data_IF_855058758970
#
_entry.id   IF_855058758970
#
_cell.length_a   1.000
_cell.length_b   1.000
_cell.length_c   1.000
_cell.angle_alpha   90.00
_cell.angle_beta   90.00
_cell.angle_gamma   90.00
#
_symmetry.space_group_name_H-M   'P 1'
#
loop_
_entity.id
_entity.type
_entity.pdbx_description
1 polymer ?
#
# COMPACT_ATOMS: atom_id res chain seq x y z
N UNK A 1 33.30 -3.61 26.90
CA UNK A 1 34.09 -4.50 26.02
C UNK A 1 34.61 -3.06 25.03
N UNK A 2 33.86 -2.29 23.84
CA UNK A 2 33.75 -1.25 23.02
C UNK A 2 35.25 -0.11 24.06
N UNK A 3 34.09 -0.01 24.84
CA UNK A 3 34.85 1.30 25.87
C UNK A 3 36.70 1.33 26.29
N UNK A 4 36.97 -0.11 26.63
CA UNK A 4 37.96 -0.77 26.99
C UNK A 4 38.96 -0.45 25.88
N UNK A 5 38.20 -1.31 24.34
CA UNK A 5 39.42 -0.79 23.29
C UNK A 5 39.79 0.21 22.73
N UNK A 6 38.46 1.51 22.75
CA UNK A 6 38.94 2.66 22.95
C UNK A 6 39.84 3.66 23.55
N UNK A 7 39.66 3.28 24.89
CA UNK A 7 40.55 3.71 25.97
C UNK A 7 42.04 3.68 25.45
N UNK A 8 42.49 2.44 25.23
CA UNK A 8 43.60 1.01 24.97
C UNK A 8 44.19 1.90 23.81
N UNK A 9 43.43 2.37 22.75
CA UNK A 9 43.63 2.63 21.37
C UNK A 9 43.79 4.61 21.45
N UNK A 10 43.20 5.15 21.97
CA UNK A 10 43.00 6.63 22.73
C UNK A 10 44.74 7.05 23.46
N UNK A 11 45.15 6.10 23.85
CA UNK A 11 45.74 6.22 25.11
C UNK A 11 45.98 7.04 26.30
N UNK A 12 44.42 7.27 26.74
CA UNK A 12 43.61 7.79 27.73
C UNK A 12 41.85 8.06 28.00
N UNK A 13 41.48 7.91 28.94
CA UNK A 13 40.57 8.35 29.31
C UNK A 13 39.25 8.95 28.46
N UNK A 14 40.39 10.30 28.75
CA UNK A 14 39.60 11.72 28.18
C UNK A 14 39.97 11.58 27.00
N UNK A 15 40.74 11.24 25.92
CA UNK A 15 40.87 10.90 24.59
C UNK A 15 39.61 9.93 24.34
N UNK A 16 39.47 9.02 25.03
CA UNK A 16 38.20 7.70 23.97
C UNK A 16 37.22 8.04 24.99
N UNK A 17 36.79 9.29 25.90
CA UNK A 17 35.96 10.00 26.24
C UNK A 17 35.36 11.11 25.01
N UNK A 18 36.36 11.71 24.26
CA UNK A 18 35.74 12.55 23.00
C UNK A 18 35.78 11.97 22.13
N UNK A 19 35.97 10.65 21.47
CA UNK A 19 36.02 10.10 20.45
C UNK A 19 34.34 9.51 20.81
N UNK A 20 33.68 8.86 21.83
CA UNK A 20 32.90 8.27 21.88
C UNK A 20 31.42 9.13 22.48
N UNK A 21 32.08 10.96 22.30
CA UNK A 21 30.97 11.58 22.73
C UNK A 21 30.26 11.57 24.28
N UNK A 22 31.05 11.34 25.41
CA UNK A 22 30.67 10.77 26.47
C UNK A 22 31.06 12.00 27.31
N UNK A 23 30.76 11.45 28.58
CA UNK A 23 32.34 12.24 29.62
C UNK A 23 33.23 11.54 30.41
N UNK A 24 34.20 11.78 30.81
CA UNK A 24 35.47 11.12 31.37
C UNK A 24 34.77 10.38 32.19
N UNK A 25 34.25 10.69 33.27
CA UNK A 25 34.08 9.63 34.19
C UNK A 25 32.86 9.14 33.70
N UNK A 26 32.07 8.98 32.78
CA UNK A 26 30.92 7.68 32.42
C UNK A 26 32.02 6.37 31.64
N UNK A 27 32.51 6.96 31.10
CA UNK A 27 33.94 6.01 30.31
C UNK A 27 34.60 5.28 31.59
N UNK A 28 35.10 6.06 32.79
CA UNK A 28 35.50 5.63 34.12
C UNK A 28 34.65 4.25 34.92
N UNK A 29 33.51 4.94 34.73
CA UNK A 29 32.40 3.91 35.07
C UNK A 29 32.15 2.35 34.52
N UNK A 30 31.78 2.77 33.17
CA UNK A 30 31.78 1.44 32.41
C UNK A 30 33.24 0.86 32.24
N UNK A 31 33.97 0.90 32.36
CA UNK A 31 35.34 0.23 32.43
C UNK A 31 35.41 -0.45 33.96
N UNK A 32 35.32 0.72 35.09
CA UNK A 32 34.87 -0.14 36.42
C UNK A 32 34.32 -1.48 37.01
N UNK A 33 32.57 -1.07 35.84
CA UNK A 33 31.41 -2.08 35.58
C UNK A 33 31.82 -3.10 35.19
N UNK A 34 32.96 -3.17 33.88
CA UNK A 34 33.40 -4.60 33.12
C UNK A 34 34.32 -5.50 34.25
N UNK A 35 35.31 -4.37 34.92
CA UNK A 35 36.57 -5.27 35.26
C UNK A 35 35.63 -6.22 36.63
N UNK A 36 34.60 -5.01 37.13
CA UNK A 36 34.18 -5.93 38.39
C UNK A 36 33.07 -7.32 37.97
N UNK A 37 32.61 -6.91 36.48
CA UNK A 37 31.79 -8.52 36.35
C UNK A 37 32.88 -9.59 35.87
N UNK A 38 34.20 -9.22 35.16
CA UNK A 38 34.83 -10.00 35.23
C UNK A 38 35.68 -10.97 36.48
N UNK A 39 35.56 -9.87 37.39
CA UNK A 39 36.49 -10.19 38.62
C UNK A 39 37.69 -9.99 38.11
N UNK A 40 38.52 -9.01 37.58
CA UNK A 40 39.86 -8.77 37.41
C UNK A 40 40.24 -7.23 36.89
N UNK A 41 41.17 -7.09 37.05
CA UNK A 41 41.44 -5.78 36.56
C UNK A 41 42.23 -5.81 35.45
N UNK A 42 41.65 -4.88 34.48
CA UNK A 42 42.25 -4.92 32.62
C UNK A 42 43.06 -3.77 32.66
N UNK A 43 43.24 -2.70 33.46
CA UNK A 43 44.18 -1.04 33.56
C UNK A 43 44.80 -1.33 34.70
N UNK A 44 45.98 -0.82 34.36
CA UNK A 44 46.49 0.05 35.61
C UNK A 44 46.84 1.58 35.71
N UNK A 45 45.52 1.71 37.07
CA UNK A 45 45.93 3.30 36.84
C UNK A 45 47.03 3.76 37.82
N UNK A 46 48.03 3.79 37.12
CA UNK A 46 49.03 4.50 37.78
C UNK A 46 49.21 6.42 36.95
N UNK A 47 49.83 6.88 38.04
CA UNK A 47 49.23 8.78 37.80
C UNK A 47 50.09 9.47 36.50
N UNK A 48 51.25 8.91 36.13
CA UNK A 48 51.76 9.21 34.39
C UNK A 48 51.41 8.53 33.25
N UNK A 49 50.80 7.04 33.82
CA UNK A 49 50.61 6.10 32.11
C UNK A 49 49.79 5.50 31.83
N UNK A 50 48.68 5.06 31.50
CA UNK A 50 47.72 4.12 31.36
C UNK A 50 48.37 2.90 30.80
N UNK A 51 48.17 1.90 31.39
CA UNK A 51 48.82 -0.15 30.86
C UNK A 51 48.06 -0.44 30.92
N UNK A 52 48.28 -1.88 30.44
CA UNK A 52 47.46 -2.76 30.56
C UNK A 52 48.21 -3.77 31.85
N UNK A 53 47.05 -5.07 32.62
CA UNK A 53 47.42 -5.54 32.96
C UNK A 53 47.56 -6.65 32.46
N UNK A 54 48.00 -8.03 32.98
CA UNK A 54 48.66 -9.34 32.03
C UNK A 54 46.95 -9.74 31.88
N UNK A 55 46.14 -9.57 32.21
CA UNK A 55 44.27 -9.95 32.34
C UNK A 55 44.19 -9.50 31.25
N UNK A 56 44.12 -7.81 30.99
CA UNK A 56 43.88 -7.10 30.34
C UNK A 56 44.50 -7.35 28.94
N UNK A 57 45.87 -7.12 28.88
CA UNK A 57 46.72 -7.91 27.88
C UNK A 57 46.40 -9.35 27.28
N UNK A 58 45.39 -10.14 27.57
CA UNK A 58 44.82 -11.38 27.77
C UNK A 58 44.02 -11.42 26.71
N UNK A 59 42.99 -10.18 27.14
CA UNK A 59 41.54 -9.74 27.70
C UNK A 59 41.12 -8.79 25.95
N UNK A 60 42.07 -8.20 25.53
CA UNK A 60 42.32 -6.80 24.97
C UNK A 60 41.72 -7.81 23.19
N UNK A 61 42.73 -8.48 22.70
CA UNK A 61 42.19 -9.16 21.64
C UNK A 61 41.10 -9.96 21.61
N UNK A 62 40.33 -10.40 22.26
CA UNK A 62 39.17 -11.15 22.52
C UNK A 62 38.26 -9.80 22.01
N UNK A 63 37.93 -8.85 22.86
CA UNK A 63 37.60 -7.74 22.63
C UNK A 63 37.19 -7.25 21.31
N UNK A 64 38.65 -6.95 20.83
CA UNK A 64 38.72 -6.50 19.74
C UNK A 64 38.16 -7.58 18.68
N UNK A 65 38.59 -8.48 18.32
CA UNK A 65 38.30 -9.51 17.70
C UNK A 65 36.53 -9.68 17.45
N UNK A 66 35.70 -9.70 18.78
CA UNK A 66 34.20 -9.95 18.77
C UNK A 66 33.57 -8.66 18.46
N UNK A 67 34.02 -7.45 18.88
CA UNK A 67 33.85 -6.22 17.86
C UNK A 67 33.85 -6.12 16.42
N UNK A 68 35.35 -6.59 15.80
CA UNK A 68 35.67 -6.69 14.65
C UNK A 68 34.01 -7.61 13.87
N UNK A 69 33.87 -8.36 14.71
CA UNK A 69 33.03 -9.81 14.23
C UNK A 69 31.37 -9.42 14.13
N UNK A 70 31.13 -8.57 15.40
CA UNK A 70 30.10 -7.68 15.61
C UNK A 70 29.45 -6.48 14.27
N UNK A 71 30.73 -5.55 13.94
CA UNK A 71 30.91 -4.92 12.68
C UNK A 71 30.88 -5.30 11.59
N UNK A 72 31.48 -6.47 11.62
CA UNK A 72 31.48 -7.11 10.22
C UNK A 72 29.88 -7.94 9.61
N UNK A 73 29.11 -8.37 10.96
CA UNK A 73 27.87 -8.91 11.11
C UNK A 73 26.78 -7.61 10.38
N UNK A 74 27.23 -6.10 11.18
CA UNK A 74 26.18 -5.11 11.11
C UNK A 74 26.66 -4.51 9.63
N UNK A 75 27.86 -4.66 8.73
CA UNK A 75 28.25 -4.44 7.54
C UNK A 75 27.46 -5.32 6.48
N UNK A 76 27.37 -6.51 6.79
CA UNK A 76 26.44 -7.72 6.00
C UNK A 76 25.15 -7.12 5.98
N UNK A 77 24.74 -6.76 7.16
CA UNK A 77 23.18 -6.53 6.99
C UNK A 77 22.92 -4.69 6.60
N UNK A 78 23.81 -3.86 6.39
CA UNK A 78 24.06 -2.66 5.86
C UNK A 78 23.97 -2.98 4.19
N UNK A 79 24.92 -3.90 3.68
CA UNK A 79 25.03 -4.15 2.57
C UNK A 79 23.75 -4.71 2.24
N UNK A 80 23.20 -5.74 2.76
CA UNK A 80 21.78 -6.41 2.30
C UNK A 80 20.59 -5.27 2.56
N UNK A 81 21.04 -4.16 3.22
CA UNK A 81 19.90 -2.91 2.99
C UNK A 81 20.28 -2.50 1.75
N UNK A 82 21.22 -1.90 0.93
CA UNK A 82 21.26 -1.45 0.01
C UNK A 82 20.91 -2.33 -1.19
N UNK A 83 21.58 -3.79 -1.32
CA UNK A 83 20.97 -4.68 -2.03
C UNK A 83 19.57 -5.04 -2.07
N UNK A 84 18.76 -4.99 -3.22
CA UNK A 84 17.03 -5.05 -3.84
C UNK A 84 17.14 -6.72 -3.57
N UNK A 85 16.56 -7.50 -2.19
CA UNK A 85 16.67 -9.17 -2.35
C UNK A 85 16.20 -9.41 -1.58
N UNK A 86 16.02 -10.78 -1.80
CA UNK A 86 14.83 -11.71 -0.89
C UNK A 86 13.33 -11.89 -1.90
N UNK A 87 12.69 -12.04 -0.43
CA UNK A 87 11.27 -12.51 -0.94
C UNK A 87 10.26 -11.36 -0.69
N UNK A 88 10.02 -10.61 -1.44
CA UNK A 88 8.73 -9.67 -1.45
C UNK A 88 7.55 -9.80 -2.00
N UNK A 89 6.52 -10.10 -0.62
CA UNK A 89 5.20 -10.22 -0.84
C UNK A 89 4.46 -8.89 -1.54
N UNK A 90 3.47 -8.80 -2.63
CA UNK A 90 2.90 -8.41 -3.32
C UNK A 90 1.71 -8.34 -3.27
N UNK A 91 0.79 -7.40 -2.62
CA UNK A 91 -0.73 -7.43 -2.49
C UNK A 91 -1.30 -6.56 -3.81
N UNK A 92 -2.14 -7.07 -4.92
CA UNK A 92 -2.91 -6.17 -5.65
C UNK A 92 -4.46 -7.03 -5.70
N UNK A 93 -5.23 -5.95 -5.93
CA UNK A 93 -6.56 -6.30 -6.48
C UNK A 93 -6.45 -7.04 -8.03
N UNK A 94 -7.29 -8.06 -8.29
CA UNK A 94 -6.92 -9.00 -9.50
C UNK A 94 -6.51 -8.40 -10.78
N UNK A 95 -7.39 -7.18 -11.24
CA UNK A 95 -7.06 -6.10 -12.29
C UNK A 95 -6.08 -5.33 -12.42
N UNK A 96 -5.60 -4.91 -11.32
CA UNK A 96 -4.15 -3.92 -11.15
C UNK A 96 -3.42 -5.36 -11.26
N UNK A 97 -3.01 -6.83 -10.81
CA UNK A 97 -2.33 -7.09 -10.72
C UNK A 97 -1.98 -7.78 -12.28
N UNK A 98 -3.32 -7.85 -13.53
CA UNK A 98 -3.86 -8.38 -14.60
C UNK A 98 -2.58 -7.28 -15.26
N UNK A 99 -2.94 -6.17 -15.05
CA UNK A 99 -2.33 -4.98 -15.51
C UNK A 99 -1.10 -4.23 -15.73
N UNK A 100 -0.29 -5.16 -14.30
CA UNK A 100 1.45 -5.02 -14.05
C UNK A 100 1.77 -5.94 -14.39
N UNK A 101 1.57 -7.50 -14.06
CA UNK A 101 1.98 -8.61 -14.75
C UNK A 101 3.20 -8.45 -16.37
N UNK A 102 2.78 -7.86 -17.58
CA UNK A 102 3.03 -8.37 -18.56
C UNK A 102 4.67 -7.41 -17.99
N UNK A 103 4.89 -6.63 -17.16
CA UNK A 103 6.09 -5.18 -16.96
C UNK A 103 7.01 -6.17 -15.66
N UNK A 104 6.37 -7.44 -14.97
CA UNK A 104 7.31 -8.22 -14.22
C UNK A 104 8.65 -8.57 -14.53
N UNK A 105 8.62 -9.07 -15.20
CA UNK A 105 9.68 -9.44 -16.34
C UNK A 105 11.42 -8.68 -15.87
N UNK A 106 10.83 -7.30 -16.58
CA UNK A 106 11.50 -6.52 -16.83
C UNK A 106 12.00 -5.81 -15.27
N UNK A 107 10.95 -5.88 -14.44
CA UNK A 107 11.51 -5.72 -12.65
C UNK A 107 12.81 -6.68 -12.42
N UNK A 108 12.53 -8.25 -13.07
CA UNK A 108 13.03 -9.20 -12.05
C UNK A 108 14.03 -9.25 -12.80
N UNK A 109 14.54 -8.96 -13.99
CA UNK A 109 15.51 -8.68 -14.74
C UNK A 109 16.73 -7.62 -14.48
N UNK A 110 16.14 -6.33 -13.55
CA UNK A 110 16.75 -5.30 -13.21
C UNK A 110 17.02 -5.60 -11.85
N UNK A 111 16.20 -6.82 -10.83
CA UNK A 111 16.75 -7.03 -9.43
C UNK A 111 16.48 -8.13 -9.23
N UNK A 112 17.47 -9.04 -9.70
CA UNK A 112 17.62 -10.45 -9.78
C UNK A 112 17.88 -11.34 -8.48
N UNK A 113 18.12 -10.16 -7.46
CA UNK A 113 18.11 -10.94 -6.03
C UNK A 113 16.37 -11.33 -5.43
N UNK A 114 15.69 -10.64 -5.67
CA UNK A 114 14.08 -10.39 -5.65
C UNK A 114 13.33 -11.34 -6.16
N UNK A 115 12.72 -12.12 -5.55
CA UNK A 115 12.05 -13.19 -5.15
C UNK A 115 10.24 -12.42 -5.03
N UNK A 116 9.33 -12.59 -6.27
CA UNK A 116 7.92 -12.08 -5.93
C UNK A 116 6.78 -13.15 -5.44
N UNK A 117 6.00 -13.11 -4.55
CA UNK A 117 5.15 -13.41 -3.98
C UNK A 117 3.73 -12.41 -4.16
N UNK A 118 3.43 -13.25 -5.03
CA UNK A 118 1.45 -11.93 -5.68
C UNK A 118 0.44 -12.85 -4.64
N UNK A 119 -0.20 -12.01 -3.97
CA UNK A 119 -1.09 -11.80 -2.87
C UNK A 119 -2.93 -10.80 -3.75
N UNK A 120 -3.76 -11.36 -3.97
CA UNK A 120 -4.85 -11.25 -4.38
C UNK A 120 -5.35 -10.62 -3.15
N UNK A 121 -5.36 -9.04 -2.86
CA UNK A 121 -6.00 -8.45 -1.94
C UNK A 121 -7.08 -7.16 -2.64
N UNK A 122 -8.37 -7.50 -1.66
CA UNK A 122 -9.68 -6.90 -2.40
C UNK A 122 -9.48 -5.68 -2.29
N UNK A 123 -9.29 -5.33 -1.33
CA UNK A 123 -9.23 -3.84 -0.03
C UNK A 123 -8.30 -3.67 1.03
N UNK A 124 -7.66 -2.73 1.21
CA UNK A 124 -6.47 -2.52 2.37
C UNK A 124 -6.93 -2.89 3.87
N UNK A 125 -8.59 -3.10 4.34
CA UNK A 125 -8.88 -3.47 5.59
C UNK A 125 -8.95 -4.89 5.66
N UNK A 126 -8.74 -5.79 4.24
CA UNK A 126 -9.31 -7.43 4.22
C UNK A 126 -7.83 -8.01 4.96
N UNK A 127 -8.31 -8.88 5.76
CA UNK A 127 -7.00 -9.54 6.52
C UNK A 127 -5.55 -10.21 5.90
N UNK A 128 -6.03 -10.21 4.69
CA UNK A 128 -4.85 -10.52 3.39
C UNK A 128 -3.58 -9.32 3.30
N UNK A 129 -4.20 -8.43 3.87
CA UNK A 129 -3.38 -6.86 3.92
C UNK A 129 -2.22 -7.13 4.99
N UNK A 130 -2.35 -7.90 6.12
CA UNK A 130 -1.56 -8.03 7.35
C UNK A 130 -0.24 -9.08 7.15
N UNK A 131 -0.50 -10.11 5.40
CA UNK A 131 0.36 -10.77 4.89
C UNK A 131 1.09 -9.87 3.72
N UNK A 132 1.14 -9.18 3.21
CA UNK A 132 1.95 -8.34 2.32
C UNK A 132 2.82 -7.42 2.59
N UNK A 133 4.13 -7.01 2.07
CA UNK A 133 4.98 -6.02 2.25
C UNK A 133 4.26 -4.60 1.77
N UNK A 134 3.96 -4.76 0.61
CA UNK A 134 3.46 -3.80 -0.19
C UNK A 134 2.39 -4.20 -1.17
N UNK A 135 1.09 -3.10 -1.01
CA UNK A 135 0.08 -3.02 -1.68
C UNK A 135 -0.51 -2.25 -2.91
N UNK A 136 -0.54 -2.70 -4.13
CA UNK A 136 -0.99 -1.61 -4.67
C UNK A 136 -2.53 -1.57 -5.03
N UNK A 137 -3.33 -0.46 -4.61
CA UNK A 137 -4.93 -0.31 -4.65
C UNK A 137 -5.28 0.88 -5.48
N UNK A 138 -6.27 0.30 -6.26
CA UNK A 138 -7.05 1.21 -7.15
C UNK A 138 -8.31 1.40 -6.06
N UNK A 139 -8.50 2.76 -5.36
CA UNK A 139 -10.10 3.02 -4.33
C UNK A 139 -9.60 4.34 -3.96
N UNK A 140 -10.54 4.52 -2.79
CA UNK A 140 -10.43 5.60 -1.84
C UNK A 140 -10.09 4.83 -0.56
N UNK A 141 -9.31 5.80 0.31
CA UNK A 141 -8.65 4.77 1.23
C UNK A 141 -9.26 5.47 2.20
N UNK A 142 -9.85 4.84 3.63
CA UNK A 142 -10.03 5.14 5.06
C UNK A 142 -8.78 5.05 5.97
N UNK A 143 -9.07 5.33 6.79
CA UNK A 143 -8.14 4.67 8.02
C UNK A 143 -7.50 3.65 7.82
N UNK A 144 -5.99 3.99 6.89
CA UNK A 144 -5.15 2.39 7.57
C UNK A 144 -4.14 2.80 8.22
N UNK A 145 -3.72 1.32 8.93
CA UNK A 145 -1.98 1.49 9.30
C UNK A 145 -1.06 1.16 8.61
N UNK A 146 -0.66 2.25 7.23
CA UNK A 146 0.00 1.31 6.51
C UNK A 146 0.32 3.16 5.61
N UNK A 147 1.43 3.36 5.04
CA UNK A 147 1.97 4.10 4.40
C UNK A 147 1.44 4.62 3.28
N UNK A 148 1.17 5.32 2.86
CA UNK A 148 0.12 5.31 1.64
C UNK A 148 0.98 6.21 0.70
N UNK A 149 1.36 6.35 -0.81
CA UNK A 149 1.72 6.68 -1.39
C UNK A 149 0.68 7.12 -3.01
N UNK A 150 -0.34 7.91 -3.41
CA UNK A 150 -0.99 8.04 -4.41
C UNK A 150 0.15 8.08 -5.28
N UNK A 151 -0.21 7.18 -6.50
CA UNK A 151 0.82 7.41 -7.98
C UNK A 151 0.13 7.93 -9.38
N UNK A 152 -0.95 7.61 -9.09
CA UNK A 152 -1.88 8.08 -10.39
C UNK A 152 -3.19 8.17 -10.12
N UNK A 153 -4.02 8.58 -11.05
CA UNK A 153 -5.29 9.11 -11.20
C UNK A 153 -6.26 8.18 -11.96
N UNK A 154 -7.06 7.42 -11.96
CA UNK A 154 -7.83 6.79 -12.72
C UNK A 154 -9.24 7.40 -13.54
N UNK A 155 -9.62 7.18 -14.60
CA UNK A 155 -10.77 7.77 -14.74
C UNK A 155 -11.70 6.53 -15.28
N UNK A 156 -13.10 7.17 -14.52
CA UNK A 156 -13.99 6.26 -15.44
C UNK A 156 -14.42 6.39 -16.64
N UNK A 157 -14.91 5.03 -17.62
CA UNK A 157 -15.77 5.16 -18.84
C UNK A 157 -16.74 4.64 -19.02
N UNK A 158 -17.69 5.44 -19.22
CA UNK A 158 -19.51 4.90 -19.70
C UNK A 158 -19.26 4.17 -21.21
N UNK A 159 -19.80 2.95 -20.71
CA UNK A 159 -19.41 1.87 -22.59
C UNK A 159 -20.58 0.65 -22.58
N UNK A 160 -20.67 0.20 -23.54
CA UNK A 160 -21.66 -1.02 -23.47
C UNK A 160 -20.90 -1.69 -24.24
N UNK A 161 -21.92 -3.20 -24.96
CA UNK A 161 -21.34 -3.79 -26.35
C UNK A 161 -21.86 -2.94 -27.49
N UNK A 162 -21.07 -3.24 -28.61
CA UNK A 162 -21.75 -2.87 -30.07
C UNK A 162 -22.46 -2.85 -30.13
N UNK A 163 -23.25 -4.75 -29.60
CA UNK A 163 -24.42 -5.23 -29.82
C UNK A 163 -25.89 -4.65 -28.99
N UNK A 164 -25.07 -3.84 -28.00
CA UNK A 164 -26.27 -3.06 -26.94
C UNK A 164 -26.53 -1.44 -27.48
N UNK A 165 -25.58 -1.13 -28.30
CA UNK A 165 -25.83 0.15 -29.07
C UNK A 165 -26.61 0.09 -30.65
N UNK A 166 -26.46 -1.00 -30.69
CA UNK A 166 -27.21 -1.13 -32.22
C UNK A 166 -28.83 -1.06 -32.00
N UNK A 167 -28.88 -1.70 -31.16
CA UNK A 167 -30.37 -1.90 -30.23
C UNK A 167 -31.15 -1.22 -29.73
N UNK A 168 -30.40 -0.35 -29.23
CA UNK A 168 -30.85 1.07 -28.15
C UNK A 168 -30.12 1.86 -28.31
N UNK A 169 -29.83 2.40 -29.44
CA UNK A 169 -29.02 3.79 -29.89
C UNK A 169 -28.25 3.68 -28.80
N UNK A 170 -27.14 5.17 -29.23
CA UNK A 170 -25.83 5.90 -28.65
C UNK A 170 -26.62 6.91 -27.59
N UNK A 171 -26.30 7.48 -26.35
CA UNK A 171 -26.27 8.29 -25.52
C UNK A 171 -25.74 9.58 -26.40
N UNK A 172 -26.41 10.72 -25.82
CA UNK A 172 -25.65 11.54 -26.58
C UNK A 172 -25.32 13.21 -25.13
N UNK A 173 -25.98 12.84 -24.18
CA UNK A 173 -25.94 12.90 -22.80
C UNK A 173 -26.02 12.47 -22.09
N UNK A 174 -25.15 12.55 -20.39
CA UNK A 174 -25.61 12.01 -19.38
C UNK A 174 -26.92 11.50 -18.92
N UNK A 175 -27.76 12.68 -19.31
CA UNK A 175 -29.35 12.39 -18.87
C UNK A 175 -29.85 11.25 -19.34
N UNK A 176 -29.58 11.11 -20.99
CA UNK A 176 -30.11 9.77 -21.60
C UNK A 176 -29.66 8.74 -20.92
N UNK A 177 -29.13 8.56 -19.93
CA UNK A 177 -28.61 7.41 -19.35
C UNK A 177 -29.71 6.83 -18.71
N UNK A 178 -30.96 7.46 -17.72
CA UNK A 178 -32.01 7.27 -17.67
C UNK A 178 -32.88 5.83 -18.22
N UNK A 179 -33.10 6.31 -19.77
CA UNK A 179 -33.46 5.34 -20.50
C UNK A 179 -32.97 3.69 -20.96
N UNK A 180 -31.78 3.81 -20.42
CA UNK A 180 -30.78 2.77 -20.62
C UNK A 180 -31.00 1.55 -19.27
N UNK A 181 -30.79 0.06 -20.02
CA UNK A 181 -30.40 -0.81 -18.90
C UNK A 181 -28.87 -0.43 -18.40
N UNK A 182 -28.75 0.07 -16.92
CA UNK A 182 -27.51 -0.01 -16.12
C UNK A 182 -26.98 -0.60 -15.04
N UNK A 183 -25.45 -1.10 -15.48
CA UNK A 183 -25.33 -2.10 -14.20
C UNK A 183 -24.12 -1.10 -13.06
N UNK A 184 -25.35 -1.12 -12.15
CA UNK A 184 -24.06 -0.78 -11.07
C UNK A 184 -23.10 -1.19 -10.38
N UNK A 185 -22.22 -1.23 -9.64
CA UNK A 185 -21.11 -1.30 -9.22
C UNK A 185 -21.38 -1.51 -7.46
N UNK A 186 -21.34 -2.35 -6.60
CA UNK A 186 -21.63 -2.41 -5.01
C UNK A 186 -20.24 -2.54 -5.02
N UNK A 187 -19.69 -0.82 -4.13
CA UNK A 187 -18.37 -1.15 -3.33
C UNK A 187 -18.36 -2.22 -2.41
N UNK A 188 -17.12 -2.55 -2.07
CA UNK A 188 -17.00 -3.24 -0.66
C UNK A 188 -17.27 -2.54 0.54
N UNK A 189 -17.60 -1.20 0.70
CA UNK A 189 -18.51 -1.16 2.13
C UNK A 189 -20.19 -1.10 2.10
N UNK A 190 -20.40 -1.71 0.57
CA UNK A 190 -22.10 -2.05 0.60
C UNK A 190 -22.92 -1.15 -0.41
N UNK A 191 -22.01 0.14 -0.54
CA UNK A 191 -22.69 1.53 -1.25
C UNK A 191 -22.85 1.06 -2.77
N UNK A 192 -24.02 1.11 -3.32
CA UNK A 192 -24.85 0.81 -4.35
C UNK A 192 -24.14 2.20 -5.36
N UNK A 193 -23.26 2.12 -6.32
CA UNK A 193 -22.32 3.22 -7.07
C UNK A 193 -23.81 3.96 -8.06
N UNK A 194 -24.33 4.39 -8.14
CA UNK A 194 -25.85 4.59 -8.81
C UNK A 194 -25.72 6.29 -8.96
N UNK A 195 -25.19 6.43 -8.60
CA UNK A 195 -25.37 8.18 -8.84
C UNK A 195 -24.20 8.37 -9.67
N UNK A 196 -24.18 8.49 -10.78
CA UNK A 196 -23.25 9.03 -12.07
C UNK A 196 -23.00 10.96 -12.08
N UNK A 197 -21.97 11.12 -12.13
CA UNK A 197 -21.67 12.35 -11.99
C UNK A 197 -20.53 12.82 -13.44
N UNK A 198 -20.92 13.63 -14.52
CA UNK A 198 -19.75 13.77 -15.27
C UNK A 198 -20.08 15.53 -15.47
N UNK A 199 -18.93 15.82 -16.24
CA UNK A 199 -18.34 17.54 -16.34
C UNK A 199 -18.00 17.73 -17.98
N UNK A 200 -18.65 18.58 -18.07
CA UNK A 200 -17.89 19.20 -19.20
C UNK A 200 -17.86 20.48 -19.81
N UNK A 201 -16.48 21.11 -19.26
CA UNK A 201 -16.16 22.61 -19.44
C UNK A 201 -16.75 22.99 -17.84
N UNK A 202 -17.72 23.83 -17.44
CA UNK A 202 -18.46 24.55 -16.43
C UNK A 202 -19.86 23.68 -16.20
N UNK A 203 -20.24 22.51 -17.51
CA UNK A 203 -21.65 22.03 -17.05
C UNK A 203 -21.47 20.73 -16.25
N UNK A 204 -21.94 20.74 -15.53
CA UNK A 204 -22.02 18.91 -14.24
C UNK A 204 -23.37 18.69 -14.34
N UNK A 205 -23.65 17.47 -14.46
CA UNK A 205 -24.74 16.67 -14.43
C UNK A 205 -24.13 15.53 -13.39
N UNK A 206 -25.46 15.44 -12.99
CA UNK A 206 -25.76 14.15 -11.76
C UNK A 206 -26.56 13.40 -12.31
N UNK A 207 -26.73 12.36 -12.74
CA UNK A 207 -27.70 11.59 -13.23
C UNK A 207 -27.72 10.42 -11.94
N UNK A 208 -29.01 10.33 -11.34
CA UNK A 208 -29.74 8.91 -10.55
C UNK A 208 -29.95 8.01 -11.17
N UNK A 209 -29.56 6.72 -11.49
CA UNK A 209 -29.56 5.24 -12.07
C UNK A 209 -30.69 4.85 -11.25
N UNK A 210 -31.61 4.31 -12.25
CA UNK A 210 -32.38 2.55 -11.50
C UNK A 210 -31.81 1.34 -12.00
N UNK A 211 -30.87 0.91 -11.59
CA UNK A 211 -29.60 -0.17 -12.02
C UNK A 211 -30.92 -1.08 -12.22
N UNK A 212 -30.55 -2.20 -13.23
CA UNK A 212 -31.40 -3.88 -13.74
C UNK A 212 -30.39 -4.55 -13.08
N UNK A 213 -29.25 -4.31 -13.12
CA UNK A 213 -27.72 -5.54 -12.35
C UNK A 213 -27.05 -4.73 -11.87
N UNK A 214 -27.09 -5.13 -10.55
CA UNK A 214 -25.84 -4.52 -9.25
C UNK A 214 -24.79 -5.83 -9.43
N UNK A 215 -23.57 -5.78 -9.31
CA UNK A 215 -23.04 -6.53 -8.95
C UNK A 215 -21.23 -6.07 -8.43
N UNK A 216 -20.97 -6.81 -7.62
CA UNK A 216 -19.91 -6.58 -6.28
C UNK A 216 -18.52 -7.00 -7.21
N UNK A 217 -18.53 -7.28 -8.20
CA UNK A 217 -17.59 -7.77 -9.13
C UNK A 217 -17.38 -6.76 -10.05
N UNK A 218 -16.30 -6.47 -10.54
CA UNK A 218 -15.95 -5.60 -11.45
C UNK A 218 -15.35 -6.43 -12.88
N UNK A 219 -15.13 -7.65 -12.57
CA UNK A 219 -14.40 -8.29 -14.06
C UNK A 219 -16.41 -8.77 -14.51
N UNK A 220 -17.22 -9.29 -13.36
CA UNK A 220 -17.99 -9.75 -13.53
C UNK A 220 -19.04 -8.79 -14.72
N UNK A 221 -18.56 -7.14 -13.71
CA UNK A 221 -19.88 -6.03 -14.24
C UNK A 221 -18.97 -6.24 -15.99
N UNK A 222 -17.82 -6.20 -15.92
CA UNK A 222 -17.04 -6.08 -17.54
C UNK A 222 -17.89 -6.72 -18.32
N UNK A 223 -17.93 -8.15 -17.70
CA UNK A 223 -18.73 -9.37 -18.55
C UNK A 223 -20.09 -8.78 -19.17
N UNK A 224 -20.42 -8.53 -18.52
CA UNK A 224 -21.74 -8.54 -18.09
C UNK A 224 -22.40 -7.17 -19.05
N UNK A 225 -21.64 -6.00 -19.34
CA UNK A 225 -21.70 -5.38 -20.79
C UNK A 225 -20.87 -5.65 -21.94
N UNK A 226 -20.25 -6.20 -21.85
CA UNK A 226 -19.86 -6.86 -22.97
C UNK A 226 -20.80 -7.67 -24.07
N UNK A 227 -21.49 -8.93 -23.21
CA UNK A 227 -22.31 -9.45 -23.50
C UNK A 227 -23.70 -8.78 -23.70
N UNK A 228 -23.83 -7.22 -23.28
CA UNK A 228 -25.00 -6.53 -24.02
C UNK A 228 -26.03 -6.82 -22.40
N UNK A 229 -25.57 -7.19 -21.21
CA UNK A 229 -26.06 -6.54 -20.23
C UNK A 229 -26.93 -5.46 -19.56
N UNK A 230 -25.95 -3.83 -20.34
CA UNK A 230 -26.62 -3.13 -20.21
C UNK A 230 -25.75 -1.91 -20.68
N UNK A 231 -25.51 -0.53 -19.93
CA UNK A 231 -24.76 0.46 -19.87
C UNK A 231 -23.36 0.07 -18.39
N UNK A 232 -22.71 0.24 -18.63
CA UNK A 232 -21.88 0.15 -17.39
C UNK A 232 -20.71 1.65 -17.35
N UNK A 233 -20.60 1.75 -16.09
CA UNK A 233 -19.67 2.75 -15.77
C UNK A 233 -18.20 1.91 -14.86
N UNK A 234 -16.90 1.51 -15.22
CA UNK A 234 -15.80 1.37 -14.78
C UNK A 234 -14.36 2.25 -15.41
N UNK A 235 -13.65 2.30 -13.88
CA UNK A 235 -12.22 2.65 -14.38
C UNK A 235 -11.90 1.81 -15.38
N UNK A 236 -10.82 2.67 -16.70
CA UNK A 236 -10.33 2.53 -17.59
C UNK A 236 -9.30 1.09 -17.71
N UNK A 237 -9.04 1.15 -16.44
CA UNK A 237 -8.12 -0.13 -15.96
C UNK A 237 -8.77 -1.40 -15.93
N UNK A 238 -9.95 -1.43 -15.56
CA UNK A 238 -10.85 -2.78 -16.39
C UNK A 238 -11.68 -3.10 -17.13
N UNK A 239 -11.76 -1.38 -18.10
CA UNK A 239 -12.73 -1.49 -19.64
C UNK A 239 -11.80 -1.92 -20.72
N UNK A 240 -10.20 -1.49 -20.89
CA UNK A 240 -9.52 -1.46 -21.84
C UNK A 240 -8.90 -2.60 -22.59
N UNK A 241 -8.76 -3.79 -21.93
CA UNK A 241 -8.86 -5.15 -22.66
C UNK A 241 -9.76 -5.63 -23.35
N UNK A 242 -11.49 -5.03 -22.81
CA UNK A 242 -12.28 -4.90 -23.36
C UNK A 242 -12.42 -4.20 -24.89
N UNK A 243 -12.56 -2.64 -24.87
CA UNK A 243 -11.69 -2.27 -25.89
C UNK A 243 -10.73 -2.71 -27.08
N UNK A 244 -10.18 -3.26 -26.38
CA UNK A 244 -8.93 -4.07 -27.60
C UNK A 244 -9.46 -5.24 -28.17
N UNK A 245 -10.30 -5.75 -27.40
CA UNK A 245 -10.64 -6.32 -28.09
C UNK A 245 -12.28 -6.63 -28.97
N UNK A 246 -12.47 -5.09 -28.65
CA UNK A 246 -13.58 -5.25 -29.79
C UNK A 246 -15.18 -4.94 -28.97
N UNK A 247 -14.94 -5.57 -27.72
CA UNK A 247 -16.30 -6.27 -26.85
C UNK A 247 -17.24 -5.26 -26.14
N UNK A 248 -16.39 -4.03 -25.73
CA UNK A 248 -17.13 -2.93 -25.21
C UNK A 248 -16.55 -1.38 -26.28
N UNK A 249 -17.82 -0.79 -26.13
CA UNK A 249 -17.73 0.91 -27.40
C UNK A 249 -17.64 1.70 -26.12
N UNK A 250 -16.61 2.75 -25.87
CA UNK A 250 -16.96 3.70 -24.88
C UNK A 250 -17.95 4.43 -25.61
N UNK A 251 -18.68 5.54 -24.87
CA UNK A 251 -19.41 6.48 -25.26
C UNK A 251 -19.44 7.89 -24.54
N UNK A 252 -19.92 8.82 -24.57
CA UNK A 252 -20.12 9.88 -23.43
C UNK A 252 -18.48 10.66 -23.76
N UNK A 253 -17.35 10.21 -24.37
CA UNK A 253 -16.39 10.42 -24.35
C UNK A 253 -15.88 11.95 -24.00
N UNK A 254 -16.48 13.29 -24.50
CA UNK A 254 -16.14 14.19 -23.99
C UNK A 254 -17.08 15.33 -22.96
N UNK A 255 -17.20 14.53 -22.33
CA UNK A 255 -18.08 14.06 -20.64
C UNK A 255 -17.32 13.62 -20.23
N UNK A 256 -16.58 14.49 -19.04
CA UNK A 256 -15.24 13.49 -18.00
C UNK A 256 -16.45 13.10 -16.88
N UNK A 257 -16.28 11.62 -16.83
CA UNK A 257 -16.61 11.32 -15.47
C UNK A 257 -16.02 11.32 -14.24
N UNK A 258 -16.37 11.79 -13.41
CA UNK A 258 -16.21 12.62 -12.11
C UNK A 258 -16.05 11.33 -11.10
N UNK A 259 -14.97 11.48 -10.07
CA UNK A 259 -15.14 10.78 -9.01
C UNK A 259 -14.04 9.17 -8.96
N UNK A 260 -13.97 9.42 -10.19
CA UNK A 260 -12.65 8.17 -10.32
C UNK A 260 -12.03 7.71 -9.45
N UNK A 261 -11.59 6.34 -9.16
CA UNK A 261 -10.43 6.29 -7.81
C UNK A 261 -9.36 6.78 -7.92
N UNK A 262 -8.40 6.96 -6.90
CA UNK A 262 -6.42 7.05 -7.52
C UNK A 262 -6.27 5.71 -7.01
N UNK A 263 -5.33 5.67 -8.01
CA UNK A 263 -4.11 4.35 -7.50
C UNK A 263 -3.06 4.78 -6.68
N UNK A 264 -3.00 3.97 -5.41
CA UNK A 264 -1.89 4.18 -4.46
C UNK A 264 -1.32 2.95 -4.30
N UNK A 265 0.46 3.12 -3.86
CA UNK A 265 1.14 2.44 -3.30
C UNK A 265 1.24 2.38 -1.93
N UNK A 266 1.00 1.29 -1.25
CA UNK A 266 1.26 1.26 0.15
C UNK A 266 1.95 -0.09 0.88
N UNK A 267 2.62 0.39 1.96
CA UNK A 267 3.30 -0.45 3.22
C UNK A 267 3.73 -0.46 4.08
N UNK A 268 3.86 -1.07 5.41
CA UNK A 268 3.86 -1.42 6.66
C UNK A 268 4.65 -0.03 7.05
N UNK A 269 3.76 0.63 7.66
CA UNK A 269 4.34 1.74 9.02
C UNK A 269 5.34 1.11 9.60
N UNK A 270 6.92 2.15 10.06
CA UNK A 270 7.55 1.40 10.70
C UNK A 270 9.10 2.17 10.50
N UNK A 271 10.26 1.17 10.42
CA UNK A 271 11.27 1.69 10.08
C UNK A 271 11.34 2.29 8.96
N UNK A 272 12.47 2.39 8.26
CA UNK A 272 12.74 3.00 6.81
C UNK A 272 12.46 1.69 5.37
N UNK A 273 11.39 1.59 4.87
CA UNK A 273 11.50 0.68 4.00
C UNK A 273 12.53 0.05 3.29
N UNK A 274 12.39 -1.67 3.58
CA UNK A 274 13.75 -2.26 3.06
C UNK A 274 14.08 -2.00 1.34
N UNK A 275 15.19 -2.33 0.74
CA UNK A 275 15.65 -2.10 -0.72
C UNK A 275 14.44 -2.62 -1.83
N UNK A 276 14.46 -4.03 -1.41
CA UNK A 276 13.30 -4.61 -2.49
C UNK A 276 11.95 -3.90 -2.40
N UNK A 277 11.54 -3.63 -1.02
CA UNK A 277 10.14 -2.39 -0.83
C UNK A 277 10.09 -1.45 -1.93
N UNK A 278 11.29 -0.22 -1.75
CA UNK A 278 11.96 0.54 -2.47
C UNK A 278 11.93 0.51 -3.66
N UNK A 279 12.31 -0.59 -4.09
CA UNK A 279 12.93 -0.78 -5.22
C UNK A 279 10.96 -0.97 -6.18
N UNK A 280 10.46 -1.58 -5.90
CA UNK A 280 8.85 -2.31 -6.03
C UNK A 280 8.34 -1.14 -6.28
N UNK A 281 8.44 0.05 -5.05
CA UNK A 281 7.48 1.11 -5.45
C UNK A 281 7.82 2.24 -6.15
N UNK A 282 9.08 2.37 -6.72
CA UNK A 282 9.61 2.96 -7.41
C UNK A 282 9.16 2.26 -8.80
N UNK A 283 9.02 1.05 -9.10
CA UNK A 283 8.63 0.25 -10.11
C UNK A 283 7.08 0.66 -10.77
N UNK A 284 6.28 0.74 -9.54
CA UNK A 284 4.90 0.43 -10.06
C UNK A 284 4.95 2.11 -10.06
N UNK A 285 5.50 3.04 -9.61
CA UNK A 285 5.39 4.47 -9.37
C UNK A 285 5.67 5.25 -11.01
N UNK A 286 6.55 4.56 -11.31
CA UNK A 286 7.30 4.52 -12.53
C UNK A 286 6.47 4.03 -13.87
N UNK A 287 5.60 3.09 -13.24
CA UNK A 287 4.86 2.73 -14.62
C UNK A 287 3.29 2.95 -14.60
N UNK A 288 2.61 3.64 -13.87
CA UNK A 288 0.96 4.14 -13.77
C UNK A 288 1.04 5.13 -14.25
N UNK A 289 1.91 6.25 -14.16
CA UNK A 289 1.72 7.23 -15.03
C UNK A 289 1.95 6.88 -16.51
N UNK A 290 2.41 5.98 -17.46
CA UNK A 290 2.61 5.50 -18.40
C UNK A 290 1.19 4.89 -18.91
N UNK A 291 0.32 4.31 -18.15
CA UNK A 291 -0.40 3.79 -18.77
C UNK A 291 -1.45 5.33 -18.57
N UNK A 292 -1.58 6.13 -17.93
CA UNK A 292 -2.15 7.65 -18.31
C UNK A 292 -1.63 8.46 -19.33
N UNK A 293 -0.31 8.74 -19.71
CA UNK A 293 0.18 8.90 -21.00
C UNK A 293 -0.44 8.20 -22.41
N UNK A 294 -0.66 6.99 -22.12
CA UNK A 294 -0.95 5.57 -23.46
C UNK A 294 -2.94 6.51 -23.79
N UNK A 295 -3.38 7.25 -23.14
CA UNK A 295 -4.67 7.44 -23.12
C UNK A 295 -4.71 8.95 -24.43
N UNK A 296 -5.08 8.39 -25.76
CA UNK A 296 -5.24 9.31 -26.70
C UNK A 296 -5.99 10.62 -26.51
N UNK A 297 -5.26 11.52 -26.25
CA UNK A 297 -6.41 12.59 -25.95
C UNK A 297 -6.07 13.53 -24.79
N UNK A 298 -5.11 12.85 -24.09
CA UNK A 298 -5.05 13.66 -22.28
C UNK A 298 -4.30 14.87 -22.76
N UNK A 299 -5.08 15.87 -22.17
CA UNK A 299 -4.97 17.19 -21.71
C UNK A 299 -3.73 17.10 -20.43
N UNK A 300 -2.56 17.88 -20.48
CA UNK A 300 -1.91 17.84 -19.31
C UNK A 300 -2.99 18.91 -18.13
N UNK A 301 -3.07 18.23 -17.28
CA UNK A 301 -3.99 18.30 -16.24
C UNK A 301 -2.70 18.52 -14.62
N UNK A 302 -2.80 19.26 -14.06
CA UNK A 302 -1.44 19.41 -12.97
C UNK A 302 -2.87 18.61 -11.70
N UNK A 303 -2.70 17.70 -11.48
CA UNK A 303 -3.51 17.09 -9.98
C UNK A 303 -3.47 17.30 -9.11
N UNK A 304 -4.21 17.98 -8.31
CA UNK A 304 -4.61 18.04 -7.07
C UNK A 304 -5.33 16.43 -6.27
N UNK A 305 -5.00 16.72 -5.19
CA UNK A 305 -5.61 15.60 -4.65
C UNK A 305 -7.05 16.38 -4.61
N UNK A 306 -7.72 15.24 -4.86
CA UNK A 306 -9.51 14.91 -5.58
C UNK A 306 -9.83 14.86 -3.68
N UNK A 307 -10.66 15.62 -3.82
CA UNK A 307 -11.60 15.58 -2.48
C UNK A 307 -12.31 13.86 -2.22
N UNK A 308 -12.49 13.40 -1.28
CA UNK A 308 -13.54 12.07 -0.99
C UNK A 308 -14.69 12.52 -1.71
N UNK A 309 -15.46 11.89 -2.59
CA UNK A 309 -16.81 12.25 -3.04
C UNK A 309 -17.61 12.28 -1.65
N UNK A 310 -18.50 12.81 -1.66
CA UNK A 310 -19.84 13.28 -0.63
C UNK A 310 -20.49 11.73 0.08
N UNK A 311 -20.82 10.85 -0.89
CA UNK A 311 -21.39 9.19 -1.12
C UNK A 311 -20.45 8.45 0.07
N UNK A 312 -18.72 8.97 -0.30
CA UNK A 312 -18.02 8.31 0.73
C UNK A 312 -18.34 8.05 1.84
N UNK A 313 -18.44 9.92 2.63
CA UNK A 313 -18.97 10.43 3.78
C UNK A 313 -19.70 9.80 4.21
N UNK A 314 -20.90 10.36 3.24
CA UNK A 314 -22.59 9.83 3.94
C UNK A 314 -23.03 8.34 4.44
N UNK A 315 -22.52 7.31 3.56
CA UNK A 315 -22.63 6.39 3.75
C UNK A 315 -22.12 5.54 4.71
N UNK A 316 -20.85 6.02 5.64
CA UNK A 316 -20.14 5.37 6.61
C UNK A 316 -20.84 6.18 7.89
N UNK A 317 -21.26 6.90 8.38
CA UNK A 317 -21.91 7.28 9.21
C UNK A 317 -23.25 6.21 9.82
N UNK A 318 -23.78 5.80 8.37
CA UNK A 318 -25.25 5.02 9.25
C UNK A 318 -24.55 3.99 9.61
N UNK A 319 -23.27 3.32 9.20
CA UNK A 319 -23.55 1.90 9.04
C UNK A 319 -22.52 1.94 10.84
N UNK A 320 -22.56 2.62 11.60
CA UNK A 320 -22.08 2.14 12.74
C UNK A 320 -23.43 2.32 13.95
N UNK A 321 -24.38 2.55 13.42
CA UNK A 321 -25.59 3.24 14.52
C UNK A 321 -26.42 1.68 14.29
N UNK A 322 -26.38 1.24 13.19
CA UNK A 322 -27.14 -0.10 13.12
C UNK A 322 -26.62 -1.41 13.88
N UNK A 323 -25.64 -1.43 14.33
CA UNK A 323 -25.68 -2.63 15.93
C UNK A 323 -25.51 -1.70 17.30
N UNK A 324 -26.84 -2.05 17.74
CA UNK A 324 -26.98 -2.43 19.17
C UNK A 324 -28.68 -1.89 18.70
N UNK A 325 -29.23 -3.29 18.53
CA UNK A 325 -30.92 -3.33 19.53
C UNK A 325 -30.62 -4.37 20.03
N UNK A 326 -30.94 -5.12 21.17
CA UNK A 326 -30.89 -6.08 22.22
C UNK A 326 -32.22 -6.61 21.64
N UNK A 327 -32.42 -8.06 21.82
CA UNK A 327 -33.60 -8.57 21.36
C UNK A 327 -34.48 -8.17 22.55
N UNK A 328 -35.39 -7.95 22.55
CA UNK A 328 -36.68 -8.17 23.79
C UNK A 328 -36.98 -9.60 24.19
N UNK A 329 -36.64 -9.92 24.98
CA UNK A 329 -37.51 -11.51 25.40
C UNK A 329 -38.49 -11.71 25.21
N UNK A 330 -39.06 -12.76 24.31
CA UNK A 330 -40.44 -13.17 23.83
C UNK A 330 -40.92 -13.66 25.34
N UNK A 331 -41.68 -13.72 26.03
CA UNK A 331 -42.74 -14.38 27.23
C UNK A 331 -42.72 -15.70 26.90
N UNK A 332 -42.10 -16.22 27.59
CA UNK A 332 -42.69 -17.98 27.65
C UNK A 332 -44.10 -17.96 28.20
N UNK A 333 -45.45 -18.81 27.36
CA UNK A 333 -46.30 -19.33 27.42
C UNK A 333 -46.40 -20.79 27.53
N UNK A 334 -46.13 -21.23 28.64
CA UNK A 334 -46.28 -22.26 28.97
C UNK A 334 -48.05 -23.13 28.51
N UNK A 335 -48.17 -23.99 28.41
CA UNK A 335 -49.50 -24.42 27.59
C UNK A 335 -50.31 -25.26 28.65
N UNK A 336 -51.32 -24.87 29.33
CA UNK A 336 -51.94 -25.70 30.35
C UNK A 336 -53.19 -26.74 29.47
N UNK A 337 -52.76 -28.21 30.64
CA UNK A 337 -53.42 -29.49 29.88
C UNK A 337 -54.76 -28.99 31.00
N UNK A 338 -55.92 -29.41 30.17
CA UNK A 338 -57.11 -29.86 30.96
C UNK A 338 -57.43 -30.88 29.57
N UNK A 339 -58.36 -32.10 30.39
CA UNK A 339 -59.04 -32.79 30.58
C UNK A 339 -59.52 -33.70 28.78
#
# INVERSE_FOLDING_TARGET
MEYLVRVVEAGSFAAAARDLDVSPPAVTQLIAALERELGAQLLRRDSRRLSLTPDGEAFLPACTNALAELRAAEARLSVNRTRASGKLVVGMQRRTGQAVAPFIPDFLAAHPGITLDFRVVPNPKAPSTALVDVLVFVGWLEDVDMVAKRIAQTRYVTCSSPAYWRAHGVPRDPDDLRAYDCIAFRSPWGAVLDLWKYRRGEEVRSVALEPRIVSEDLDWTATLGAHGGGVLRLVDLHTRPYFEQGLLQPVLEDWEALEAPPVHVMYRRGSRPSARVRAFVNFVSQLFPNFEASRVGAVERKIAPAPMPSWFRSNWAGSLTRRARPRADSPNQSPKRSR
#
